data_IF_225106778607
#
_entry.id   IF_225106778607
#
_cell.length_a   1.000
_cell.length_b   1.000
_cell.length_c   1.000
_cell.angle_alpha   90.00
_cell.angle_beta   90.00
_cell.angle_gamma   90.00
#
_symmetry.space_group_name_H-M   'P 1'
#
loop_
_entity.id
_entity.type
_entity.pdbx_description
1 polymer ?
#
# COMPACT_ATOMS: atom_id res chain seq x y z
N UNK A 1 -1.07 -21.12 3.64
CA UNK A 1 -1.05 -21.58 5.54
C UNK A 1 -0.77 -19.71 6.04
N UNK A 2 0.41 -18.68 5.20
CA UNK A 2 0.95 -17.62 5.79
C UNK A 2 0.31 -16.32 5.71
N UNK A 3 -0.86 -16.44 4.71
CA UNK A 3 -1.58 -15.35 4.18
C UNK A 3 -3.03 -15.03 5.24
N UNK A 4 -3.90 -16.56 5.17
CA UNK A 4 -4.89 -16.53 6.42
C UNK A 4 -4.80 -15.88 7.78
N UNK A 5 -3.27 -16.57 8.26
CA UNK A 5 -2.74 -16.49 9.74
C UNK A 5 -2.31 -14.96 9.43
N UNK A 6 -1.64 -14.57 9.15
CA UNK A 6 -1.34 -12.59 9.01
C UNK A 6 -2.38 -11.81 9.11
N UNK A 7 -3.24 -12.34 8.07
CA UNK A 7 -4.81 -11.66 8.53
C UNK A 7 -5.60 -11.56 9.44
N UNK A 8 -5.76 -12.71 10.01
CA UNK A 8 -6.32 -13.38 11.20
C UNK A 8 -5.68 -12.79 12.94
N UNK A 9 -4.40 -12.36 12.48
CA UNK A 9 -3.37 -11.34 13.38
C UNK A 9 -3.54 -9.95 13.34
N UNK A 10 -3.58 -9.19 14.55
CA UNK A 10 -3.38 -7.79 14.97
C UNK A 10 -2.86 -7.36 13.52
N UNK A 11 -3.57 -6.49 13.21
CA UNK A 11 -3.01 -5.69 11.90
C UNK A 11 -2.54 -4.15 12.68
N UNK A 12 -0.91 -3.75 12.47
CA UNK A 12 -0.62 -2.40 12.77
C UNK A 12 -1.17 -1.15 11.56
N UNK A 13 -0.94 -0.11 12.24
CA UNK A 13 -1.74 0.80 11.32
C UNK A 13 -0.69 2.02 10.81
N UNK A 14 -0.48 2.17 9.62
CA UNK A 14 0.59 3.60 9.45
C UNK A 14 -0.65 4.51 8.38
N UNK A 15 -0.77 6.03 8.84
CA UNK A 15 -1.35 6.60 8.57
C UNK A 15 -0.67 7.71 7.73
N UNK A 16 -0.92 7.17 5.95
CA UNK A 16 0.02 7.82 5.18
C UNK A 16 -0.47 9.41 4.83
N UNK A 17 0.09 10.26 5.10
CA UNK A 17 -0.02 12.25 4.77
C UNK A 17 -0.61 12.30 3.45
N UNK A 18 -0.71 11.41 2.74
CA UNK A 18 -0.78 11.36 1.37
C UNK A 18 -2.29 11.56 0.36
N UNK A 19 -2.51 12.67 0.01
CA UNK A 19 -3.65 13.05 -0.86
C UNK A 19 -5.01 12.16 -1.07
N UNK A 20 -4.42 10.68 -1.10
CA UNK A 20 -6.28 10.14 -1.88
C UNK A 20 -6.29 9.43 -0.05
N UNK A 21 -5.66 9.97 0.64
CA UNK A 21 -6.46 9.52 2.31
C UNK A 21 -6.29 8.17 2.67
N UNK A 22 -5.39 7.14 2.13
CA UNK A 22 -5.53 5.59 2.06
C UNK A 22 -5.07 5.26 3.48
N UNK A 23 -5.55 4.55 3.79
CA UNK A 23 -5.27 3.75 5.17
C UNK A 23 -4.21 2.70 4.86
N UNK A 24 -3.07 2.73 5.26
CA UNK A 24 -2.31 1.49 5.45
C UNK A 24 -2.35 0.68 6.43
N UNK A 25 -2.50 -0.82 6.63
CA UNK A 25 -2.03 -1.30 7.97
C UNK A 25 -0.91 -2.43 7.41
N UNK A 26 -0.32 -2.96 8.32
CA UNK A 26 0.81 -4.33 7.96
C UNK A 26 -0.30 -5.18 8.76
N UNK A 27 -0.61 -6.84 7.97
CA UNK A 27 -0.41 -8.02 8.81
C UNK A 27 0.91 -8.69 8.66
N UNK A 28 1.47 -8.50 9.78
CA UNK A 28 2.83 -9.41 9.98
C UNK A 28 3.42 -8.45 9.37
N UNK A 29 5.26 -8.96 8.83
CA UNK A 29 6.34 -8.12 8.19
C UNK A 29 5.84 -8.49 6.52
N UNK A 30 4.92 -9.33 6.19
CA UNK A 30 4.96 -9.96 4.16
C UNK A 30 3.72 -8.80 3.71
N UNK A 31 2.73 -8.56 4.31
CA UNK A 31 1.40 -7.90 3.69
C UNK A 31 1.15 -6.46 4.01
N UNK A 32 0.82 -5.88 2.95
CA UNK A 32 0.10 -4.40 3.16
C UNK A 32 -1.29 -4.39 3.16
N UNK A 33 -1.96 -4.11 3.60
CA UNK A 33 -3.45 -3.77 3.57
C UNK A 33 -3.94 -2.12 3.13
N UNK A 34 -4.22 -2.51 2.17
CA UNK A 34 -4.31 -0.87 1.77
C UNK A 34 -5.95 -0.31 1.21
N UNK A 35 -6.48 0.51 1.86
CA UNK A 35 -8.19 0.90 1.71
C UNK A 35 -8.23 1.38 0.31
N UNK A 36 -9.15 1.26 -0.29
CA UNK A 36 -9.44 1.46 -1.38
C UNK A 36 -10.97 2.39 -1.33
N UNK A 37 -10.83 3.66 -2.21
CA UNK A 37 -12.18 4.31 -2.65
C UNK A 37 -12.77 3.48 -4.05
N UNK A 38 -14.35 3.71 -3.65
CA UNK A 38 -14.85 2.98 -4.50
C UNK A 38 -14.50 3.01 -5.88
N UNK A 39 -14.31 4.39 -6.69
CA UNK A 39 -13.80 4.02 -7.86
C UNK A 39 -12.25 3.38 -8.07
N UNK A 40 -11.23 3.93 -6.90
CA UNK A 40 -10.38 3.03 -7.16
C UNK A 40 -10.70 1.13 -6.82
N UNK A 41 -11.27 0.81 -6.76
CA UNK A 41 -11.61 -0.49 -6.23
C UNK A 41 -12.53 -0.84 -7.66
N UNK A 42 -12.99 0.03 -8.37
CA UNK A 42 -13.45 -0.53 -9.93
C UNK A 42 -12.29 -0.02 -10.29
N UNK A 43 -11.89 0.65 -11.11
CA UNK A 43 -10.58 0.42 -11.47
C UNK A 43 -9.66 -0.51 -11.45
N UNK A 44 -9.09 -0.91 -10.45
CA UNK A 44 -8.43 -2.01 -10.70
C UNK A 44 -9.41 -3.53 -10.44
N UNK A 45 -10.63 -3.42 -10.78
CA UNK A 45 -11.26 -4.63 -11.24
C UNK A 45 -11.54 -4.57 -12.55
N UNK A 46 -11.60 -3.43 -13.82
CA UNK A 46 -11.61 -3.11 -14.92
C UNK A 46 -10.21 -3.18 -15.59
N UNK A 47 -9.12 -3.21 -14.96
CA UNK A 47 -7.80 -3.68 -15.18
C UNK A 47 -6.82 -5.19 -14.87
N UNK A 48 -7.62 -5.86 -14.23
CA UNK A 48 -7.08 -6.72 -13.54
C UNK A 48 -6.60 -8.01 -14.59
N UNK A 49 -7.22 -8.42 -16.13
CA UNK A 49 -6.73 -9.26 -16.62
C UNK A 49 -5.66 -8.93 -17.54
N UNK A 50 -5.39 -7.22 -17.98
CA UNK A 50 -4.51 -6.53 -18.29
C UNK A 50 -3.19 -7.25 -17.37
N UNK A 51 -3.51 -6.53 -15.97
CA UNK A 51 -2.61 -6.96 -14.52
C UNK A 51 -1.83 -7.81 -14.71
N UNK A 52 -3.11 -9.58 -14.65
CA UNK A 52 -2.29 -10.81 -14.65
C UNK A 52 -1.76 -11.14 -15.91
N UNK A 53 -1.46 -10.85 -16.84
CA UNK A 53 -0.89 -10.70 -18.24
C UNK A 53 0.46 -10.02 -17.79
N UNK A 54 0.22 -8.99 -17.43
CA UNK A 54 1.60 -8.22 -17.34
C UNK A 54 2.61 -9.01 -16.05
N UNK A 55 2.11 -9.68 -15.02
CA UNK A 55 2.43 -10.08 -14.22
C UNK A 55 2.97 -11.59 -14.79
N UNK A 56 2.50 -12.25 -15.73
CA UNK A 56 2.94 -13.61 -16.15
C UNK A 56 3.87 -13.44 -16.78
N UNK A 57 3.82 -12.44 -17.74
CA UNK A 57 5.13 -12.17 -18.89
C UNK A 57 6.42 -11.55 -18.36
N UNK A 58 6.31 -10.85 -17.54
CA UNK A 58 7.37 -9.71 -16.58
C UNK A 58 7.27 -10.03 -15.19
N UNK A 59 8.45 -11.70 -14.92
CA UNK A 59 8.39 -12.12 -13.41
C UNK A 59 9.22 -10.95 -12.59
N UNK A 60 9.63 -10.21 -13.35
CA UNK A 60 10.44 -8.96 -12.42
C UNK A 60 9.55 -7.93 -12.32
N UNK A 61 8.34 -7.97 -12.51
CA UNK A 61 7.32 -6.66 -12.35
C UNK A 61 7.91 -5.89 -11.16
N UNK A 62 7.80 -4.71 -10.95
CA UNK A 62 7.88 -3.50 -10.15
C UNK A 62 6.43 -3.37 -9.34
N UNK A 63 4.89 -3.48 -10.17
CA UNK A 63 4.15 -3.21 -10.32
C UNK A 63 3.66 -4.20 -8.82
N UNK A 64 2.73 -3.56 -7.52
CA UNK A 64 2.29 -4.42 -6.52
C UNK A 64 1.85 -5.78 -7.00
N UNK A 65 2.08 -6.82 -6.20
CA UNK A 65 1.67 -8.21 -6.17
C UNK A 65 0.21 -7.81 -5.49
N UNK A 66 -1.02 -8.11 -6.31
CA UNK A 66 -1.62 -8.10 -5.73
C UNK A 66 -2.16 -9.79 -5.35
N UNK A 67 -2.76 -9.80 -3.68
CA UNK A 67 -3.26 -11.19 -3.16
C UNK A 67 -4.58 -11.37 -3.01
N UNK A 68 -5.30 -10.03 -2.77
CA UNK A 68 -7.07 -9.88 -3.01
C UNK A 68 -7.17 -8.72 -2.56
N UNK A 69 -8.66 -9.08 -3.21
CA UNK A 69 -9.05 -7.86 -3.44
C UNK A 69 -10.50 -7.92 -2.83
N UNK A 70 -11.07 -7.38 -1.13
CA UNK A 70 -12.26 -7.66 -0.19
C UNK A 70 -12.71 -6.51 -0.27
N UNK A 71 -14.18 -7.13 0.24
CA UNK A 71 -15.17 -5.91 0.86
C UNK A 71 -15.75 -6.13 1.65
N UNK A 72 -15.41 -5.64 2.74
CA UNK A 72 -16.26 -5.66 4.41
C UNK A 72 -17.61 -4.87 4.20
N UNK A 73 -18.99 -5.11 4.01
CA UNK A 73 -20.12 -4.28 4.66
C UNK A 73 -20.28 -4.75 6.18
N UNK A 74 -20.66 -3.15 6.78
CA UNK A 74 -21.22 -3.06 8.29
C UNK A 74 -22.36 -3.94 8.11
N UNK A 75 -23.02 -4.74 9.41
CA UNK A 75 -24.47 -4.90 9.10
C UNK A 75 -24.84 -4.04 9.62
N UNK A 76 -24.57 -3.34 10.51
CA UNK A 76 -25.07 -2.04 11.25
C UNK A 76 -25.86 -0.99 10.56
N UNK A 77 -24.89 -0.68 9.55
CA UNK A 77 -25.00 0.87 9.07
C UNK A 77 -25.05 1.05 7.26
N UNK A 78 -24.84 -0.66 6.54
CA UNK A 78 -24.27 -1.03 5.74
C UNK A 78 -23.11 0.14 4.45
N UNK A 79 -22.30 0.36 5.61
CA UNK A 79 -21.11 1.14 5.05
C UNK A 79 -20.29 0.02 4.65
N UNK A 80 -19.67 0.41 3.28
CA UNK A 80 -18.74 -0.72 2.81
C UNK A 80 -16.99 -0.07 2.98
N UNK A 81 -16.44 -0.95 3.33
CA UNK A 81 -14.65 -0.50 2.87
C UNK A 81 -14.40 -1.87 2.23
N UNK A 82 -13.84 -1.12 1.41
CA UNK A 82 -12.80 -1.97 0.15
C UNK A 82 -11.17 -2.08 0.55
N UNK A 83 -10.68 -2.94 0.31
CA UNK A 83 -9.27 -2.66 0.30
C UNK A 83 -8.69 -3.97 -0.27
N UNK A 84 -7.30 -3.58 -0.85
CA UNK A 84 -6.56 -4.96 -1.21
C UNK A 84 -5.93 -5.36 -0.27
N UNK A 85 -5.07 -6.45 -0.43
CA UNK A 85 -3.55 -7.28 0.35
C UNK A 85 -2.73 -7.39 -1.12
N UNK A 86 -1.66 -6.69 -0.60
CA UNK A 86 -0.51 -6.90 -1.69
C UNK A 86 1.09 -7.01 -0.79
N UNK A 87 1.48 -7.23 -1.44
CA UNK A 87 3.17 -7.47 -1.44
C UNK A 87 3.66 -6.01 -0.18
N UNK A 88 4.34 -6.56 1.22
CA UNK A 88 5.08 -5.19 1.55
C UNK A 88 6.81 -5.15 0.79
N UNK A 89 6.55 -4.41 0.52
CA UNK A 89 7.96 -4.01 -0.46
C UNK A 89 9.16 -3.85 0.59
N UNK A 90 9.00 -3.34 1.71
CA UNK A 90 9.74 -3.69 2.64
C UNK A 90 9.99 -4.49 3.41
N UNK A 91 9.63 -6.05 3.15
CA UNK A 91 10.18 -7.28 3.50
C UNK A 91 11.10 -7.50 3.15
N UNK A 92 12.18 -7.04 4.44
CA UNK A 92 13.55 -7.46 4.44
C UNK A 92 14.27 -7.96 5.87
N UNK A 93 15.01 -8.45 5.88
CA UNK A 93 15.88 -8.69 7.14
C UNK A 93 16.82 -7.31 7.37
N UNK A 94 17.17 -7.04 6.38
CA UNK A 94 18.00 -6.03 6.70
C UNK A 94 17.33 -4.45 7.62
N UNK A 95 18.16 -3.57 7.84
CA UNK A 95 17.13 -2.05 8.60
C UNK A 95 17.15 -1.19 7.33
N UNK A 96 15.93 -0.86 7.22
CA UNK A 96 15.84 0.20 6.26
C UNK A 96 15.83 1.96 6.99
N UNK A 97 17.15 2.20 6.73
CA UNK A 97 17.22 3.25 7.35
C UNK A 97 16.75 4.73 6.63
N UNK A 98 16.55 4.37 5.41
CA UNK A 98 15.82 5.65 4.81
C UNK A 98 15.00 4.94 3.58
N UNK A 99 13.69 6.17 3.34
CA UNK A 99 12.58 5.45 2.29
C UNK A 99 12.54 6.90 1.48
N UNK A 100 11.92 6.49 0.38
CA UNK A 100 11.71 7.76 -0.48
C UNK A 100 10.49 7.50 -1.24
N UNK A 101 9.54 8.26 -1.38
CA UNK A 101 8.23 8.34 -2.49
C UNK A 101 8.93 9.61 -3.83
N UNK A 102 9.08 9.05 -4.55
CA UNK A 102 9.49 9.18 -5.95
C UNK A 102 8.58 9.21 -7.17
N UNK A 103 7.94 10.34 -7.83
CA UNK A 103 7.06 10.27 -8.76
C UNK A 103 7.60 11.65 -10.17
N UNK A 104 8.95 11.81 -9.89
CA UNK A 104 9.39 12.49 -11.26
C UNK A 104 8.87 13.49 -11.10
N UNK A 105 8.66 14.30 -10.44
CA UNK A 105 7.95 15.94 -10.58
C UNK A 105 8.57 16.90 -9.02
N UNK A 106 8.68 17.94 -9.11
CA UNK A 106 9.25 18.54 -8.37
C UNK A 106 8.22 19.66 -7.52
N UNK A 107 7.39 19.65 -7.69
CA UNK A 107 5.85 20.79 -7.04
C UNK A 107 5.41 19.77 -6.09
N UNK A 108 5.50 19.96 -4.64
CA UNK A 108 5.50 19.46 -3.52
C UNK A 108 5.72 18.16 -3.31
N UNK A 109 7.39 18.09 -3.56
CA UNK A 109 8.15 16.87 -3.49
C UNK A 109 9.49 17.46 -2.96
N UNK A 110 8.62 17.77 -1.39
CA UNK A 110 9.86 17.58 -0.48
C UNK A 110 9.34 17.42 1.11
N UNK A 111 9.93 16.96 1.57
CA UNK A 111 9.64 16.35 2.87
C UNK A 111 9.57 17.51 4.02
N UNK A 112 8.36 17.77 4.74
CA UNK A 112 8.18 18.81 5.42
C UNK A 112 9.45 19.13 6.25
N UNK A 113 9.61 20.31 7.17
CA UNK A 113 10.66 19.71 8.57
C UNK A 113 10.26 19.36 9.84
N UNK A 114 8.74 18.97 10.23
CA UNK A 114 8.33 18.05 10.80
C UNK A 114 8.23 16.35 10.14
N UNK A 115 8.10 15.99 9.26
CA UNK A 115 8.60 14.89 8.78
C UNK A 115 9.57 14.66 8.78
N UNK A 116 10.74 15.37 8.12
CA UNK A 116 12.49 14.90 8.88
C UNK A 116 12.87 14.98 10.19
N UNK A 117 11.87 15.22 11.15
CA UNK A 117 12.32 14.80 12.41
C UNK A 117 12.25 13.94 12.52
N UNK A 118 11.15 12.84 12.26
CA UNK A 118 10.74 11.49 12.67
C UNK A 118 11.91 10.39 11.93
N UNK A 119 11.47 9.39 12.74
CA UNK A 119 13.15 8.63 12.64
C UNK A 119 12.71 7.64 11.17
N UNK A 120 11.16 7.55 11.09
CA UNK A 120 9.85 7.12 9.72
C UNK A 120 10.03 7.98 8.80
N UNK A 121 11.01 9.16 8.57
CA UNK A 121 10.72 9.87 7.54
C UNK A 121 10.66 9.39 6.25
N UNK A 122 9.62 9.77 5.88
CA UNK A 122 9.34 9.75 3.63
C UNK A 122 10.09 10.58 3.04
N UNK A 123 11.44 10.90 2.40
CA UNK A 123 11.71 11.66 1.86
C UNK A 123 11.14 11.53 0.34
N UNK A 124 10.91 12.52 -0.66
CA UNK A 124 10.59 12.92 -1.88
C UNK A 124 11.65 13.52 -3.15
N UNK A 125 10.83 13.44 -4.15
CA UNK A 125 11.89 13.60 -5.27
C UNK A 125 13.13 14.88 -5.23
N UNK A 126 12.60 16.11 -4.50
CA UNK A 126 13.48 17.32 -4.11
C UNK A 126 14.78 17.24 -3.36
N UNK A 127 14.50 15.84 -2.05
CA UNK A 127 15.05 14.87 -1.20
C UNK A 127 16.24 14.26 -1.47
N UNK A 128 16.82 13.71 -2.59
CA UNK A 128 16.95 12.74 -3.30
C UNK A 128 18.11 13.18 -4.01
#
# INVERSE_FOLDING_TARGET
AAYIRSLSETWSTLVTPGKSMALLYFAGCQFVIKTLRSQESKFLKSIMFGYYKHMQNNPNSLLPRFYGHHCLTSLSNNKQIRFVVMNNVFQTDNIVKIKYDLKGSSYGREATEVERQRDDCIYKDNDF
#
